data_IF_229117633371
#
_entry.id   IF_229117633371
#
_cell.length_a   1.000
_cell.length_b   1.000
_cell.length_c   1.000
_cell.angle_alpha   90.00
_cell.angle_beta   90.00
_cell.angle_gamma   90.00
#
_symmetry.space_group_name_H-M   'P 1'
#
loop_
_entity.id
_entity.type
_entity.pdbx_description
1 polymer ?
#
# COMPACT_ATOMS: atom_id res chain seq x y z
N UNK A 1 -15.10 -4.64 -39.43
CA UNK A 1 -16.38 -6.30 -39.23
C UNK A 1 -15.56 -6.10 -37.70
N UNK A 2 -16.64 -5.89 -36.37
CA UNK A 2 -16.17 -6.57 -35.07
C UNK A 2 -15.36 -5.98 -34.13
N UNK A 3 -16.38 -4.70 -33.65
CA UNK A 3 -16.46 -4.65 -31.98
C UNK A 3 -17.56 -5.80 -32.00
N UNK A 4 -16.85 -6.79 -30.74
CA UNK A 4 -17.85 -7.31 -29.85
C UNK A 4 -17.00 -8.29 -29.34
N UNK A 5 -16.64 -7.52 -27.28
CA UNK A 5 -16.53 -8.38 -26.29
C UNK A 5 -15.26 -7.71 -24.90
N UNK A 6 -16.77 -6.85 -24.50
CA UNK A 6 -16.54 -5.65 -23.19
C UNK A 6 -17.57 -6.25 -22.66
N UNK A 7 -18.16 -7.11 -22.22
CA UNK A 7 -19.55 -7.50 -21.10
C UNK A 7 -19.83 -8.66 -20.38
N UNK A 8 -18.92 -8.50 -19.47
CA UNK A 8 -19.30 -9.13 -17.98
C UNK A 8 -18.48 -9.15 -17.07
N UNK A 9 -18.52 -8.42 -16.43
CA UNK A 9 -18.76 -9.14 -14.73
C UNK A 9 -18.91 -7.99 -13.96
N UNK A 10 -20.16 -7.59 -13.39
CA UNK A 10 -20.95 -6.50 -12.30
C UNK A 10 -20.95 -7.87 -11.49
N UNK A 11 -20.64 -8.00 -10.16
CA UNK A 11 -21.27 -8.25 -8.76
C UNK A 11 -22.17 -7.45 -8.76
N UNK A 12 -23.20 -7.91 -8.62
CA UNK A 12 -24.31 -7.63 -7.45
C UNK A 12 -24.03 -7.31 -6.46
N UNK A 13 -23.91 -6.72 -5.32
CA UNK A 13 -23.85 -6.59 -3.77
C UNK A 13 -25.32 -6.11 -3.57
N UNK A 14 -25.54 -7.05 -2.90
CA UNK A 14 -26.75 -7.20 -1.96
C UNK A 14 -26.73 -6.73 -0.44
N UNK A 15 -27.30 -5.27 -0.43
CA UNK A 15 -27.38 -4.57 0.91
C UNK A 15 -28.37 -4.91 1.93
N UNK A 16 -28.75 -6.36 2.55
CA UNK A 16 -29.36 -6.27 3.48
C UNK A 16 -28.73 -7.38 4.29
N UNK A 17 -28.55 -7.42 5.25
CA UNK A 17 -28.54 -8.18 6.56
C UNK A 17 -26.86 -7.99 7.45
N UNK A 18 -27.08 -7.16 8.01
CA UNK A 18 -26.32 -7.22 9.28
C UNK A 18 -26.74 -5.92 10.28
N UNK A 19 -28.23 -6.46 10.93
CA UNK A 19 -28.32 -5.84 12.40
C UNK A 19 -28.36 -7.00 13.64
N UNK A 20 -27.46 -6.30 14.10
CA UNK A 20 -28.04 -7.27 15.92
C UNK A 20 -26.12 -7.77 15.79
N UNK A 21 -25.03 -7.27 16.50
CA UNK A 21 -24.81 -8.11 17.70
C UNK A 21 -23.60 -7.25 18.47
N UNK A 22 -23.72 -6.07 18.83
CA UNK A 22 -23.19 -5.42 19.89
C UNK A 22 -23.49 -5.47 21.30
N UNK A 23 -22.90 -6.94 22.01
CA UNK A 23 -23.27 -7.21 23.81
C UNK A 23 -21.80 -5.91 24.58
N UNK A 24 -22.50 -5.51 25.00
CA UNK A 24 -21.80 -4.51 26.21
C UNK A 24 -21.11 -5.66 27.28
N UNK A 25 -19.66 -5.75 27.22
CA UNK A 25 -19.30 -6.10 28.52
C UNK A 25 -18.59 -5.03 29.40
N UNK A 26 -19.54 -5.19 30.41
CA UNK A 26 -18.82 -4.10 31.72
C UNK A 26 -18.86 -4.77 32.61
N UNK A 27 -17.26 -4.84 33.23
CA UNK A 27 -16.98 -5.59 34.50
C UNK A 27 -17.43 -4.91 35.73
N UNK A 28 -18.56 -5.66 36.32
CA UNK A 28 -18.80 -5.09 37.81
C UNK A 28 -17.43 -5.02 38.37
N UNK A 29 -17.45 -4.28 39.15
CA UNK A 29 -16.14 -4.61 40.61
C UNK A 29 -17.47 -4.13 41.74
N UNK A 30 -17.67 -4.72 42.38
CA UNK A 30 -18.36 -4.82 43.98
C UNK A 30 -17.16 -4.29 44.99
N UNK A 31 -16.83 -3.23 45.20
CA UNK A 31 -16.77 -2.68 47.31
C UNK A 31 -17.58 -2.37 47.68
N UNK A 32 -18.37 -2.90 48.76
CA UNK A 32 -19.09 -2.50 49.88
C UNK A 32 -18.88 -2.27 50.53
N UNK A 33 -19.15 -1.23 51.29
CA UNK A 33 -19.96 -0.96 53.35
C UNK A 33 -18.59 -0.83 54.00
N UNK A 34 -19.15 0.33 53.99
CA UNK A 34 -19.80 0.83 55.93
C UNK A 34 -18.50 1.82 56.19
N UNK A 35 -19.29 3.39 56.95
CA UNK A 35 -19.57 3.21 58.23
C UNK A 35 -20.47 4.42 58.06
N UNK A 36 -21.73 4.25 59.43
CA UNK A 36 -22.35 5.17 59.98
C UNK A 36 -21.55 6.09 61.08
N UNK A 37 -21.12 6.98 61.34
CA UNK A 37 -20.88 7.77 62.52
C UNK A 37 -21.80 8.97 62.42
N UNK A 38 -22.79 8.95 63.55
CA UNK A 38 -23.76 10.07 63.71
C UNK A 38 -22.79 11.29 64.44
N UNK A 39 -23.07 12.11 64.20
CA UNK A 39 -22.97 13.96 65.25
C UNK A 39 -23.63 14.80 65.57
N UNK A 40 -24.18 14.99 66.25
CA UNK A 40 -25.20 16.55 65.84
C UNK A 40 -25.10 17.32 66.41
N UNK A 41 -25.50 18.22 65.58
CA UNK A 41 -25.62 19.47 65.94
C UNK A 41 -24.62 20.59 65.65
N UNK A 42 -25.19 21.82 64.79
CA UNK A 42 -24.74 22.99 64.43
C UNK A 42 -26.25 23.69 63.37
N UNK A 43 -27.48 23.90 63.87
CA UNK A 43 -28.53 24.81 62.45
C UNK A 43 -27.50 26.07 62.27
N UNK A 44 -26.67 25.75 61.36
CA UNK A 44 -26.09 26.94 60.93
C UNK A 44 -27.51 27.34 59.83
N UNK A 45 -27.63 28.84 59.85
CA UNK A 45 -28.84 29.01 58.59
C UNK A 45 -27.90 28.98 57.50
N UNK A 46 -27.92 28.56 56.57
CA UNK A 46 -27.42 28.53 55.47
C UNK A 46 -28.65 29.78 54.93
N UNK A 47 -27.92 30.91 54.95
CA UNK A 47 -28.65 31.96 53.51
C UNK A 47 -28.59 31.36 52.05
N UNK A 48 -29.36 31.50 51.77
CA UNK A 48 -29.18 31.09 50.15
C UNK A 48 -28.44 32.29 49.67
N UNK A 49 -27.23 31.36 49.10
CA UNK A 49 -26.41 32.19 48.06
C UNK A 49 -27.06 33.10 47.50
N UNK A 50 -26.57 34.36 47.62
CA UNK A 50 -27.74 35.64 46.46
C UNK A 50 -26.87 35.03 45.25
N UNK A 51 -27.60 34.88 44.57
CA UNK A 51 -27.61 34.65 42.62
C UNK A 51 -26.81 36.24 42.49
N UNK A 52 -25.56 35.69 42.55
CA UNK A 52 -24.59 36.91 41.21
C UNK A 52 -25.77 37.08 40.37
N UNK A 53 -26.59 38.05 40.30
CA UNK A 53 -27.04 38.73 39.17
C UNK A 53 -26.13 38.15 37.71
N UNK A 54 -26.03 37.21 37.17
CA UNK A 54 -25.43 36.72 35.89
C UNK A 54 -25.76 38.08 35.16
N UNK A 55 -24.75 38.37 34.52
CA UNK A 55 -25.58 39.57 33.40
C UNK A 55 -25.06 38.79 32.38
N UNK A 56 -26.38 38.70 31.79
CA UNK A 56 -26.97 37.98 30.62
C UNK A 56 -25.74 38.81 29.19
N UNK A 57 -25.83 37.89 27.97
CA UNK A 57 -25.49 38.80 27.39
C UNK A 57 -26.54 38.72 26.01
N UNK A 58 -25.91 39.50 25.76
CA UNK A 58 -27.40 39.95 24.26
C UNK A 58 -25.96 39.82 22.49
N UNK A 59 -27.20 39.84 21.49
CA UNK A 59 -26.35 39.35 20.24
C UNK A 59 -27.47 39.81 19.35
N UNK A 60 -27.08 40.87 18.21
CA UNK A 60 -27.59 41.41 17.39
C UNK A 60 -26.96 40.93 15.71
N UNK A 61 -27.65 41.47 15.01
CA UNK A 61 -27.32 41.42 13.81
C UNK A 61 -28.35 41.82 12.18
N UNK A 62 -27.73 41.38 11.23
CA UNK A 62 -28.66 41.64 10.31
C UNK A 62 -28.32 40.76 9.15
N UNK A 63 -29.74 40.12 8.82
CA UNK A 63 -29.84 39.41 7.43
C UNK A 63 -30.31 40.06 6.32
N UNK A 64 -29.37 39.81 5.42
CA UNK A 64 -29.21 40.20 3.93
C UNK A 64 -30.07 39.18 2.76
N UNK A 65 -30.40 39.52 1.87
CA UNK A 65 -31.31 39.11 1.13
C UNK A 65 -29.93 38.72 -0.12
N UNK A 66 -30.01 37.44 -1.12
CA UNK A 66 -29.23 37.31 -2.52
C UNK A 66 -29.37 38.23 -3.27
N UNK A 67 -29.46 39.21 -2.97
CA UNK A 67 -30.06 41.04 -3.71
C UNK A 67 -29.02 41.80 -2.54
N UNK A 68 -28.56 41.03 -1.46
CA UNK A 68 -27.99 42.23 -0.60
C UNK A 68 -29.11 43.37 -0.12
N UNK A 69 -30.21 43.33 0.05
CA UNK A 69 -31.42 43.93 0.72
C UNK A 69 -31.69 43.72 1.90
N UNK A 70 -32.23 44.30 2.59
CA UNK A 70 -32.79 43.58 4.00
C UNK A 70 -33.98 42.50 3.99
N UNK A 71 -33.67 41.45 4.71
CA UNK A 71 -34.56 40.36 4.79
C UNK A 71 -35.29 40.32 5.61
N UNK A 72 -36.56 40.84 5.50
CA UNK A 72 -37.55 41.22 6.47
C UNK A 72 -38.20 39.84 6.66
N UNK A 73 -39.11 39.83 8.05
CA UNK A 73 -39.71 38.43 8.79
C UNK A 73 -38.96 37.09 8.80
N UNK A 74 -37.74 37.25 8.83
CA UNK A 74 -37.27 35.65 8.55
C UNK A 74 -36.69 35.50 9.90
N UNK A 75 -36.88 33.91 10.25
CA UNK A 75 -36.47 33.64 11.29
C UNK A 75 -35.12 33.37 11.98
N UNK A 76 -34.63 33.87 13.09
CA UNK A 76 -33.43 33.25 13.03
C UNK A 76 -33.52 32.85 14.58
N UNK A 77 -32.32 31.48 15.20
CA UNK A 77 -32.41 31.10 15.88
C UNK A 77 -31.09 30.90 16.17
N UNK A 78 -30.99 30.72 17.41
CA UNK A 78 -29.77 30.87 18.13
C UNK A 78 -29.49 29.44 19.75
N UNK A 79 -29.09 28.58 19.00
CA UNK A 79 -28.67 27.39 19.95
C UNK A 79 -27.44 26.96 20.41
N UNK A 80 -27.68 27.03 21.96
CA UNK A 80 -26.49 27.15 22.77
C UNK A 80 -26.01 25.47 22.66
N UNK A 81 -24.57 25.26 22.92
CA UNK A 81 -23.89 23.83 22.95
C UNK A 81 -24.72 23.06 24.17
N UNK A 82 -25.80 23.33 24.91
CA UNK A 82 -26.32 23.10 26.28
C UNK A 82 -28.08 22.55 25.49
N UNK A 83 -27.86 22.72 24.11
CA UNK A 83 -29.64 22.70 23.38
C UNK A 83 -30.29 23.45 23.58
N UNK A 84 -30.38 24.57 24.70
CA UNK A 84 -31.15 25.72 24.74
C UNK A 84 -31.79 26.60 23.30
N UNK A 85 -32.76 26.76 22.84
CA UNK A 85 -32.81 27.55 21.62
C UNK A 85 -34.02 28.57 22.13
N UNK A 86 -33.42 29.83 21.18
CA UNK A 86 -33.85 31.08 20.89
C UNK A 86 -34.37 31.75 20.08
N UNK A 87 -35.01 32.04 19.54
CA UNK A 87 -36.06 32.75 18.78
C UNK A 87 -36.05 33.82 18.61
N UNK A 88 -35.62 34.66 17.31
CA UNK A 88 -35.73 36.23 17.04
C UNK A 88 -36.29 36.04 15.39
N UNK A 89 -37.28 37.51 15.20
CA UNK A 89 -37.51 37.69 13.84
C UNK A 89 -36.83 38.74 13.30
N UNK A 90 -36.54 39.39 11.65
CA UNK A 90 -36.07 40.32 11.51
C UNK A 90 -36.70 41.41 11.06
N UNK A 91 -36.41 42.47 11.63
CA UNK A 91 -37.33 43.52 10.97
C UNK A 91 -37.80 44.40 10.09
N UNK A 92 -38.16 45.08 9.28
CA UNK A 92 -38.03 45.48 8.29
C UNK A 92 -36.85 46.60 7.53
N UNK A 93 -35.64 46.37 8.68
CA UNK A 93 -34.26 46.38 8.32
C UNK A 93 -33.95 45.37 8.38
N UNK A 94 -34.11 44.39 8.21
CA UNK A 94 -33.36 42.92 8.33
C UNK A 94 -32.39 43.09 9.52
N UNK A 95 -32.50 43.63 10.51
CA UNK A 95 -31.83 43.30 11.96
C UNK A 95 -33.29 42.79 12.71
N UNK A 96 -32.37 41.68 13.62
CA UNK A 96 -32.76 40.92 14.93
C UNK A 96 -32.27 41.37 16.52
N UNK A 97 -32.12 40.54 17.35
CA UNK A 97 -31.59 40.60 18.81
C UNK A 97 -32.24 39.41 19.43
N UNK A 98 -31.37 39.19 19.59
CA UNK A 98 -31.31 38.55 21.53
C UNK A 98 -30.57 39.23 22.55
N UNK A 99 -31.63 39.11 24.01
CA UNK A 99 -31.47 39.42 24.68
C UNK A 99 -31.37 38.73 26.02
N UNK A 100 -30.71 38.71 26.95
CA UNK A 100 -30.71 37.80 28.28
C UNK A 100 -29.94 36.32 28.21
N UNK A 101 -29.08 36.56 27.16
CA UNK A 101 -28.73 34.90 26.80
C UNK A 101 -26.95 34.68 27.92
N UNK A 102 -27.89 33.59 28.05
CA UNK A 102 -26.39 32.94 29.52
C UNK A 102 -24.91 33.27 28.33
N UNK A 103 -24.09 33.23 29.25
CA UNK A 103 -22.74 32.74 28.69
C UNK A 103 -22.84 31.50 28.52
N UNK A 104 -21.92 30.92 26.97
CA UNK A 104 -22.12 29.97 26.69
C UNK A 104 -21.77 30.07 25.04
N UNK A 105 -21.69 29.22 24.28
CA UNK A 105 -21.61 28.95 22.93
C UNK A 105 -22.62 28.95 22.14
N UNK A 106 -22.83 29.68 20.91
CA UNK A 106 -23.88 29.35 20.19
C UNK A 106 -24.49 29.49 18.75
N UNK A 107 -24.59 28.59 18.37
CA UNK A 107 -24.88 28.11 16.77
C UNK A 107 -26.02 29.04 16.44
N UNK A 108 -25.76 30.12 15.48
CA UNK A 108 -26.78 30.86 14.92
C UNK A 108 -27.38 30.20 13.24
N UNK A 109 -28.55 30.25 13.24
CA UNK A 109 -29.14 29.76 11.95
C UNK A 109 -30.59 30.17 11.83
N UNK A 110 -30.74 30.57 10.00
CA UNK A 110 -31.54 31.10 9.62
C UNK A 110 -32.86 30.58 8.78
N UNK A 111 -34.06 30.34 9.00
CA UNK A 111 -34.92 29.76 8.80
C UNK A 111 -34.91 30.23 7.19
N UNK A 112 -34.22 29.24 6.08
CA UNK A 112 -34.73 29.67 4.16
C UNK A 112 -36.10 28.75 4.00
N UNK A 113 -36.51 29.76 3.44
CA UNK A 113 -37.84 29.39 2.44
C UNK A 113 -37.76 28.10 1.89
N UNK A 114 -38.87 27.10 2.22
CA UNK A 114 -38.86 26.18 1.74
C UNK A 114 -38.65 25.58 0.04
N UNK A 115 -38.04 24.38 -0.19
CA UNK A 115 -37.75 23.58 0.23
C UNK A 115 -36.13 23.14 1.55
N UNK A 116 -35.63 24.88 0.68
CA UNK A 116 -34.53 24.84 2.02
C UNK A 116 -34.07 24.36 2.90
N UNK A 117 -32.85 23.79 3.93
CA UNK A 117 -32.92 23.70 5.53
C UNK A 117 -32.30 25.04 5.84
N UNK A 118 -32.32 25.19 7.06
CA UNK A 118 -32.09 26.35 7.47
C UNK A 118 -30.49 26.22 7.57
N UNK A 119 -29.84 27.56 7.22
CA UNK A 119 -28.37 27.59 6.72
C UNK A 119 -27.84 28.56 8.35
N UNK A 120 -26.88 27.38 8.36
CA UNK A 120 -25.69 27.75 9.76
C UNK A 120 -24.79 29.19 9.09
N UNK A 121 -25.11 30.29 9.78
CA UNK A 121 -24.37 31.38 9.32
C UNK A 121 -23.24 31.65 10.96
N UNK A 122 -23.17 31.39 11.95
CA UNK A 122 -22.42 31.68 12.75
C UNK A 122 -22.18 30.74 14.13
N UNK A 123 -21.12 30.60 14.31
CA UNK A 123 -21.01 29.83 15.90
C UNK A 123 -19.75 31.01 16.67
N UNK A 124 -20.31 31.57 17.90
CA UNK A 124 -19.89 32.21 18.80
C UNK A 124 -19.68 31.87 20.23
N UNK A 125 -18.73 32.23 21.09
CA UNK A 125 -19.18 32.47 22.01
C UNK A 125 -20.07 34.12 22.62
N UNK A 126 -20.80 33.59 23.67
CA UNK A 126 -21.36 35.18 24.11
C UNK A 126 -20.96 34.87 25.92
N UNK A 127 -20.68 36.02 26.06
CA UNK A 127 -20.14 35.97 27.30
C UNK A 127 -20.69 37.45 27.91
N UNK A 128 -20.61 37.38 29.46
CA UNK A 128 -21.56 38.12 30.17
C UNK A 128 -21.44 40.20 29.91
N UNK A 129 -22.59 40.45 29.65
CA UNK A 129 -22.19 42.11 29.29
C UNK A 129 -21.83 42.17 28.15
N UNK A 130 -21.41 41.26 26.91
CA UNK A 130 -21.19 41.25 25.87
C UNK A 130 -22.22 41.43 24.78
N UNK A 131 -22.24 41.63 23.71
CA UNK A 131 -23.39 42.42 22.52
C UNK A 131 -22.47 42.51 20.91
N UNK A 132 -22.42 41.11 20.82
CA UNK A 132 -21.55 40.88 19.25
C UNK A 132 -22.44 41.18 18.18
N UNK A 133 -22.29 41.78 17.60
CA UNK A 133 -22.78 41.87 16.16
C UNK A 133 -22.65 40.77 14.93
N UNK A 134 -23.63 39.74 14.23
CA UNK A 134 -23.48 38.82 13.52
C UNK A 134 -24.41 38.81 13.03
N UNK A 135 -23.46 39.05 11.57
CA UNK A 135 -24.76 39.33 10.26
C UNK A 135 -24.28 38.54 9.11
N UNK A 136 -25.17 38.14 8.39
CA UNK A 136 -25.33 37.30 7.12
C UNK A 136 -25.80 37.73 6.04
N UNK A 137 -25.07 37.70 4.60
CA UNK A 137 -25.37 38.12 3.84
C UNK A 137 -25.47 37.16 2.43
N UNK A 138 -26.26 36.91 2.22
CA UNK A 138 -26.57 35.68 0.74
C UNK A 138 -26.01 35.83 -0.12
N UNK A 139 -25.81 37.09 -0.26
CA UNK A 139 -25.01 37.47 -2.02
C UNK A 139 -23.86 37.27 -1.55
N UNK A 140 -23.15 37.74 -0.77
CA UNK A 140 -21.60 36.71 -0.16
C UNK A 140 -21.90 35.38 0.04
N UNK A 141 -22.78 34.79 0.25
CA UNK A 141 -22.68 33.76 0.47
C UNK A 141 -22.65 33.01 -0.95
N UNK A 142 -23.60 33.49 -1.33
CA UNK A 142 -23.66 32.59 -2.87
C UNK A 142 -22.47 32.74 -3.79
N UNK A 143 -21.80 34.21 -3.60
CA UNK A 143 -20.76 34.49 -4.62
C UNK A 143 -18.98 33.49 -3.97
N UNK A 144 -19.05 33.16 -2.66
CA UNK A 144 -18.18 32.52 -1.93
C UNK A 144 -18.60 30.76 -2.56
N UNK A 145 -19.61 30.37 -2.42
CA UNK A 145 -20.34 29.31 -2.55
C UNK A 145 -19.78 28.91 -4.28
N UNK A 146 -20.33 29.81 -5.25
CA UNK A 146 -19.66 29.95 -6.47
C UNK A 146 -18.54 30.17 -6.83
N UNK A 147 -17.82 30.81 -6.06
CA UNK A 147 -15.97 30.91 -6.34
C UNK A 147 -15.84 29.36 -6.09
N UNK A 148 -15.87 28.81 -4.73
CA UNK A 148 -15.63 27.36 -3.78
C UNK A 148 -16.19 26.19 -4.88
N UNK A 149 -16.92 26.17 -5.67
CA UNK A 149 -17.27 25.22 -7.27
C UNK A 149 -16.83 25.90 -7.96
N UNK A 150 -16.91 26.57 -8.47
CA UNK A 150 -15.70 27.07 -9.64
C UNK A 150 -14.31 26.41 -9.28
N UNK A 151 -13.49 26.73 -8.31
CA UNK A 151 -12.36 26.22 -7.73
C UNK A 151 -12.54 25.05 -7.93
N UNK A 152 -13.12 24.22 -7.31
CA UNK A 152 -13.33 22.66 -7.45
C UNK A 152 -13.30 21.84 -9.23
N UNK A 153 -14.09 22.66 -9.66
CA UNK A 153 -14.35 22.25 -11.10
C UNK A 153 -12.69 22.46 -11.74
N UNK A 154 -12.21 23.29 -11.61
CA UNK A 154 -10.59 23.79 -12.18
C UNK A 154 -9.97 22.68 -11.50
N UNK A 155 -9.73 22.21 -10.14
CA UNK A 155 -8.86 20.95 -9.42
C UNK A 155 -9.39 19.88 -10.21
N UNK A 156 -10.52 19.35 -10.41
CA UNK A 156 -10.87 18.05 -10.85
C UNK A 156 -10.52 18.48 -12.23
N UNK A 157 -10.24 19.14 -13.45
CA UNK A 157 -10.16 19.64 -14.64
C UNK A 157 -8.50 19.10 -14.54
N UNK A 158 -7.62 20.00 -13.95
CA UNK A 158 -6.16 19.63 -14.20
C UNK A 158 -5.89 18.16 -13.27
N UNK A 159 -6.81 17.89 -12.26
CA UNK A 159 -5.79 16.33 -12.32
C UNK A 159 -6.28 15.43 -13.19
N UNK A 160 -7.41 15.50 -13.66
CA UNK A 160 -8.04 14.92 -15.11
C UNK A 160 -6.69 14.94 -16.47
N UNK A 161 -6.41 16.36 -16.00
CA UNK A 161 -4.93 16.56 -17.42
C UNK A 161 -3.93 16.04 -16.54
N UNK A 162 -4.07 15.82 -15.64
CA UNK A 162 -2.57 15.32 -14.94
C UNK A 162 -2.95 13.71 -14.85
N UNK A 163 -4.07 13.21 -14.82
CA UNK A 163 -4.25 11.76 -15.29
C UNK A 163 -3.63 11.28 -16.69
N UNK A 164 -4.65 11.92 -17.28
CA UNK A 164 -4.04 11.87 -18.63
C UNK A 164 -2.84 11.60 -19.20
N UNK A 165 -1.89 12.54 -18.84
CA UNK A 165 -0.85 12.77 -19.20
C UNK A 165 0.49 11.90 -18.55
N UNK A 166 0.05 11.26 -17.25
CA UNK A 166 0.77 10.04 -16.75
C UNK A 166 0.15 8.80 -17.54
N UNK A 167 -0.59 8.83 -17.87
CA UNK A 167 -1.33 7.37 -18.46
C UNK A 167 -0.46 7.44 -19.50
N UNK A 168 -0.44 8.61 -20.34
CA UNK A 168 0.50 8.80 -22.02
C UNK A 168 1.50 7.80 -21.68
N UNK A 169 2.20 9.24 -20.98
CA UNK A 169 3.90 8.66 -20.47
C UNK A 169 4.14 7.36 -20.09
N UNK A 170 3.06 7.09 -19.14
CA UNK A 170 3.33 5.56 -18.60
C UNK A 170 3.23 4.23 -19.21
N UNK A 171 2.01 5.04 -20.04
CA UNK A 171 1.63 3.74 -21.37
C UNK A 171 3.03 3.46 -23.04
N UNK A 172 3.55 4.46 -23.44
CA UNK A 172 4.62 4.86 -23.51
C UNK A 172 6.09 3.99 -23.05
N UNK A 173 6.24 4.64 -21.88
CA UNK A 173 7.33 3.77 -21.16
C UNK A 173 7.45 2.38 -21.04
N UNK A 174 6.08 1.94 -21.00
CA UNK A 174 5.67 0.06 -20.77
C UNK A 174 6.15 -0.61 -22.37
N UNK A 175 6.28 0.18 -23.26
CA UNK A 175 6.22 -0.04 -24.86
C UNK A 175 7.63 -0.26 -25.10
N UNK A 176 8.73 0.72 -24.97
CA UNK A 176 9.64 1.27 -24.70
C UNK A 176 10.54 0.03 -23.50
N UNK A 177 9.79 -0.30 -22.84
CA UNK A 177 10.56 -1.06 -21.53
C UNK A 177 10.69 -2.67 -22.17
N UNK A 178 9.09 -3.07 -22.71
CA UNK A 178 9.46 -4.56 -23.56
C UNK A 178 9.94 -4.43 -24.83
N UNK A 179 10.31 -3.31 -25.58
CA UNK A 179 11.36 -3.50 -26.59
C UNK A 179 12.80 -3.60 -26.13
N UNK A 180 13.12 -3.40 -24.84
CA UNK A 180 14.18 -3.09 -24.02
C UNK A 180 14.51 -4.67 -23.63
N UNK A 181 13.46 -5.01 -23.11
CA UNK A 181 13.32 -6.29 -22.66
C UNK A 181 13.72 -7.94 -23.49
N UNK A 182 13.03 -7.39 -24.60
CA UNK A 182 13.33 -8.11 -25.57
C UNK A 182 14.51 -7.94 -26.24
N UNK A 183 15.35 -7.06 -26.58
CA UNK A 183 16.13 -6.39 -26.77
C UNK A 183 17.79 -7.27 -26.01
N UNK A 184 17.32 -7.17 -24.35
CA UNK A 184 18.18 -7.75 -23.55
C UNK A 184 17.81 -9.46 -23.65
N UNK A 185 17.19 -9.67 -24.41
CA UNK A 185 17.51 -11.30 -24.32
C UNK A 185 17.78 -12.15 -25.78
N UNK A 186 17.85 -10.85 -26.75
CA UNK A 186 18.50 -11.06 -27.74
C UNK A 186 20.09 -11.03 -27.72
N UNK A 187 20.16 -9.84 -27.05
CA UNK A 187 21.56 -10.19 -26.71
C UNK A 187 22.28 -11.22 -25.99
N UNK A 188 21.80 -11.48 -25.26
CA UNK A 188 22.47 -13.01 -24.59
C UNK A 188 22.50 -13.96 -25.30
N UNK A 189 22.07 -14.11 -26.99
CA UNK A 189 22.23 -15.07 -27.96
C UNK A 189 22.85 -14.42 -29.27
N UNK A 190 23.16 -13.47 -28.98
CA UNK A 190 23.95 -12.26 -29.53
C UNK A 190 25.39 -13.13 -30.54
N UNK A 191 25.83 -13.11 -31.57
CA UNK A 191 26.98 -13.11 -32.36
C UNK A 191 28.33 -12.19 -31.48
N UNK A 192 29.59 -12.22 -31.06
CA UNK A 192 30.01 -11.86 -30.92
C UNK A 192 30.24 -10.11 -31.79
N UNK A 193 29.87 -10.04 -32.62
CA UNK A 193 29.95 -8.65 -33.97
C UNK A 193 29.30 -8.33 -33.57
N UNK A 194 27.94 -8.63 -33.48
CA UNK A 194 26.17 -7.92 -33.40
C UNK A 194 26.53 -7.48 -31.71
N UNK A 195 27.22 -7.94 -30.94
CA UNK A 195 27.18 -7.56 -29.34
C UNK A 195 26.58 -5.94 -29.02
N UNK A 196 28.15 -5.60 -29.44
CA UNK A 196 28.11 -3.81 -28.91
C UNK A 196 26.87 -3.26 -29.81
N UNK A 197 26.69 -3.54 -31.49
CA UNK A 197 25.50 -2.23 -31.42
C UNK A 197 23.90 -2.81 -31.14
N UNK A 198 23.96 -4.42 -30.23
CA UNK A 198 22.31 -5.10 -29.60
C UNK A 198 22.76 -3.93 -28.05
N UNK A 199 23.87 -3.86 -27.59
CA UNK A 199 24.10 -3.09 -26.49
C UNK A 199 23.87 -1.73 -26.04
N UNK A 200 23.68 -1.13 -27.72
CA UNK A 200 23.80 0.27 -27.64
C UNK A 200 22.15 0.55 -27.59
N UNK A 201 21.42 -0.60 -28.63
CA UNK A 201 19.90 -0.61 -28.88
C UNK A 201 19.35 -1.08 -27.44
N UNK A 202 20.15 -1.77 -26.44
CA UNK A 202 19.59 -1.76 -25.22
C UNK A 202 19.40 -0.98 -23.82
N UNK A 203 20.45 0.04 -24.37
CA UNK A 203 21.10 1.08 -23.70
C UNK A 203 20.07 2.45 -24.03
N UNK A 204 19.88 2.40 -25.19
CA UNK A 204 18.81 3.40 -26.20
C UNK A 204 17.50 2.85 -25.40
N UNK A 205 16.79 2.05 -25.96
CA UNK A 205 15.28 1.56 -25.21
C UNK A 205 15.30 1.28 -23.98
N UNK A 206 16.26 1.06 -23.11
CA UNK A 206 15.56 1.31 -21.52
C UNK A 206 16.00 2.56 -20.99
N UNK A 207 16.79 3.51 -21.94
CA UNK A 207 16.58 5.18 -21.73
C UNK A 207 15.41 5.80 -21.59
N UNK A 208 14.73 5.41 -22.87
CA UNK A 208 13.35 5.90 -23.28
C UNK A 208 12.27 5.60 -22.51
N UNK A 209 12.57 4.32 -21.86
CA UNK A 209 11.45 3.89 -21.08
C UNK A 209 11.54 4.70 -19.66
N UNK A 210 12.82 4.29 -19.43
CA UNK A 210 13.00 5.18 -17.99
C UNK A 210 12.30 7.27 -18.21
N UNK A 211 12.58 7.62 -19.40
CA UNK A 211 12.31 9.08 -19.42
C UNK A 211 10.84 9.09 -19.76
N UNK A 212 10.09 8.32 -20.23
CA UNK A 212 8.89 8.00 -20.12
C UNK A 212 7.65 8.20 -18.97
N UNK A 213 8.54 7.08 -18.12
CA UNK A 213 8.19 6.41 -16.77
C UNK A 213 8.63 7.72 -15.54
N UNK A 214 9.83 8.67 -15.40
CA UNK A 214 10.02 9.40 -15.23
C UNK A 214 9.09 10.54 -15.30
N UNK A 215 8.59 10.92 -16.47
CA UNK A 215 7.70 12.08 -16.75
C UNK A 215 6.38 11.49 -16.09
N UNK A 216 6.04 9.99 -16.44
CA UNK A 216 4.64 9.60 -16.32
C UNK A 216 4.46 9.60 -14.43
N UNK A 217 5.95 10.18 -13.97
CA UNK A 217 5.91 9.92 -12.33
C UNK A 217 5.46 11.39 -12.44
N UNK A 218 6.13 12.29 -12.55
CA UNK A 218 5.95 13.82 -12.91
C UNK A 218 4.50 14.02 -12.92
N UNK A 219 4.04 13.52 -13.84
CA UNK A 219 2.34 13.75 -14.07
C UNK A 219 1.39 13.53 -13.23
N UNK A 220 2.09 12.13 -12.11
CA UNK A 220 0.93 11.83 -11.55
C UNK A 220 0.19 12.57 -10.30
N UNK A 221 -1.02 12.81 -10.04
CA UNK A 221 -1.55 13.16 -8.78
C UNK A 221 -1.40 12.70 -7.82
N UNK A 222 -1.12 13.84 -6.75
CA UNK A 222 -0.50 13.98 -5.77
C UNK A 222 -1.04 12.63 -5.01
N UNK A 223 -2.19 12.08 -5.11
CA UNK A 223 -2.43 10.77 -4.19
C UNK A 223 -2.69 9.69 -4.83
N UNK A 224 -1.87 9.52 -6.36
CA UNK A 224 -2.25 8.18 -7.43
C UNK A 224 -1.92 7.02 -6.56
N UNK A 225 -2.64 6.28 -6.56
CA UNK A 225 -3.12 5.10 -5.77
C UNK A 225 -1.75 4.01 -6.76
N UNK A 226 -1.84 4.22 -8.15
CA UNK A 226 -1.09 3.50 -9.43
C UNK A 226 0.27 3.85 -9.15
N UNK A 227 0.64 4.82 -8.53
CA UNK A 227 2.16 5.41 -7.82
C UNK A 227 3.24 3.94 -8.01
N UNK A 228 3.23 3.20 -7.08
CA UNK A 228 4.35 2.37 -6.42
C UNK A 228 3.91 1.40 -7.60
N UNK A 229 3.34 1.14 -9.38
CA UNK A 229 3.41 0.75 -10.37
C UNK A 229 4.45 1.37 -11.32
N UNK A 230 4.51 2.61 -11.38
CA UNK A 230 5.40 3.83 -12.36
C UNK A 230 7.02 3.27 -11.48
N UNK A 231 6.76 3.08 -10.24
CA UNK A 231 8.39 3.03 -9.21
C UNK A 231 8.38 1.74 -9.65
N UNK A 232 7.46 0.84 -9.88
CA UNK A 232 8.38 -0.69 -10.26
C UNK A 232 8.36 -0.77 -11.65
N UNK A 233 7.81 0.14 -12.41
CA UNK A 233 8.52 -0.55 -13.82
C UNK A 233 9.89 0.65 -14.25
N UNK A 234 9.94 2.01 -13.31
CA UNK A 234 11.18 2.11 -13.05
C UNK A 234 12.06 1.13 -12.80
N UNK A 235 11.75 0.64 -11.56
CA UNK A 235 12.93 -0.30 -10.90
C UNK A 235 13.28 -1.22 -12.34
N UNK A 236 11.84 -1.82 -12.87
CA UNK A 236 13.03 -2.82 -14.18
C UNK A 236 13.64 -2.09 -14.98
N UNK A 237 13.32 -1.00 -15.57
CA UNK A 237 13.53 0.09 -16.24
C UNK A 237 15.51 0.36 -16.24
N UNK A 238 15.75 0.73 -14.66
CA UNK A 238 17.11 0.62 -14.48
C UNK A 238 17.73 -0.42 -13.97
N UNK A 239 17.15 -1.44 -14.02
CA UNK A 239 18.01 -3.03 -14.15
C UNK A 239 18.23 -3.56 -15.38
N UNK A 240 17.61 -2.92 -16.28
CA UNK A 240 18.16 -3.38 -17.38
C UNK A 240 18.90 -2.54 -18.51
N UNK A 241 19.03 -0.95 -17.72
CA UNK A 241 19.75 -0.20 -18.32
C UNK A 241 21.37 -0.02 -17.12
N UNK A 242 21.00 -1.22 -16.51
CA UNK A 242 22.33 -1.78 -15.42
C UNK A 242 23.05 -0.67 -14.73
N UNK A 243 21.34 -0.25 -13.90
CA UNK A 243 21.97 0.91 -13.12
C UNK A 243 21.19 0.18 -11.85
N UNK A 244 21.82 -0.36 -11.01
CA UNK A 244 21.27 -1.97 -10.22
C UNK A 244 20.91 -0.99 -8.48
N UNK A 245 22.04 0.26 -8.68
CA UNK A 245 21.53 0.87 -7.10
C UNK A 245 19.94 1.87 -7.39
N UNK A 246 19.86 2.58 -8.56
CA UNK A 246 18.79 3.36 -8.44
C UNK A 246 17.23 2.09 -8.86
N UNK A 247 17.73 0.74 -9.38
CA UNK A 247 16.57 0.06 -9.68
C UNK A 247 15.86 -0.24 -8.36
N UNK A 248 17.07 -0.60 -7.43
CA UNK A 248 16.77 -1.13 -6.16
C UNK A 248 16.42 0.23 -5.28
N UNK A 249 16.06 1.56 -5.43
CA UNK A 249 15.70 2.37 -4.99
C UNK A 249 14.65 2.91 -5.17
N UNK A 250 13.96 2.71 -6.91
CA UNK A 250 12.82 2.59 -7.33
C UNK A 250 12.05 1.22 -6.93
N UNK A 251 12.26 0.33 -6.63
CA UNK A 251 11.79 -0.92 -5.75
C UNK A 251 11.40 -0.66 -4.43
N UNK A 252 12.17 0.03 -3.74
CA UNK A 252 11.96 0.51 -2.34
C UNK A 252 10.85 1.43 -1.97
N UNK A 253 10.80 2.34 -3.15
CA UNK A 253 9.67 3.55 -3.49
C UNK A 253 8.70 2.78 -3.55
N UNK A 254 8.75 1.92 -4.68
CA UNK A 254 7.63 0.99 -4.96
C UNK A 254 6.78 -0.07 -3.42
N UNK A 255 7.54 -0.40 -2.74
CA UNK A 255 7.26 -1.34 -1.36
C UNK A 255 7.19 -0.31 -0.37
N UNK A 256 7.11 1.26 -0.28
CA UNK A 256 6.63 1.87 0.50
C UNK A 256 5.25 2.61 0.29
N UNK A 257 5.41 2.05 -0.83
CA UNK A 257 3.91 2.68 -1.42
C UNK A 257 2.70 1.17 -1.23
N UNK A 258 3.19 0.30 -1.55
CA UNK A 258 2.63 -0.88 -1.47
C UNK A 258 3.44 -1.70 -1.39
N UNK A 259 3.67 -2.48 -0.25
CA UNK A 259 4.51 -3.78 -0.48
C UNK A 259 3.77 -4.54 -0.57
N UNK A 260 4.59 -5.63 -1.54
CA UNK A 260 4.10 -6.53 -2.26
C UNK A 260 5.29 -7.93 -2.22
N UNK A 261 4.59 -9.09 -2.85
CA UNK A 261 6.05 -9.77 -2.50
C UNK A 261 6.47 -9.78 -3.81
N UNK A 262 6.10 -9.68 -5.01
CA UNK A 262 6.63 -9.61 -6.19
C UNK A 262 7.74 -8.36 -6.37
N UNK A 263 7.48 -7.54 -5.62
CA UNK A 263 8.25 -6.25 -5.44
C UNK A 263 9.63 -6.92 -4.69
N UNK A 264 9.62 -7.19 -3.44
CA UNK A 264 10.72 -7.85 -2.57
C UNK A 264 11.39 -8.72 -3.78
N UNK A 265 10.61 -9.66 -4.09
CA UNK A 265 11.70 -10.84 -4.77
C UNK A 265 12.68 -10.31 -6.07
N UNK A 266 11.85 -9.10 -6.63
CA UNK A 266 12.68 -8.03 -7.41
C UNK A 266 13.75 -7.31 -7.29
N UNK A 267 13.59 -7.10 -5.99
CA UNK A 267 14.35 -6.37 -5.04
C UNK A 267 15.47 -7.04 -4.87
N UNK A 268 15.27 -8.20 -4.07
CA UNK A 268 16.26 -9.42 -4.05
C UNK A 268 17.22 -9.68 -5.14
N UNK A 269 16.51 -9.72 -5.98
CA UNK A 269 17.14 -9.97 -7.59
C UNK A 269 18.00 -9.37 -7.90
N UNK A 270 17.91 -7.85 -7.69
CA UNK A 270 18.92 -6.73 -8.12
C UNK A 270 19.91 -6.43 -6.88
N UNK A 271 19.76 -6.94 -5.52
CA UNK A 271 20.68 -6.74 -4.55
C UNK A 271 21.35 -7.90 -5.17
N UNK A 272 21.03 -9.04 -4.91
CA UNK A 272 21.98 -9.99 -5.25
C UNK A 272 22.70 -10.01 -6.52
N UNK A 273 22.13 -9.77 -7.94
CA UNK A 273 22.96 -9.02 -8.60
C UNK A 273 24.57 -8.08 -8.44
N UNK A 274 23.98 -7.15 -7.40
CA UNK A 274 24.95 -6.34 -6.84
C UNK A 274 25.65 -6.14 -6.02
N UNK A 275 25.83 -7.72 -5.64
CA UNK A 275 26.58 -8.05 -4.40
C UNK A 275 26.21 -7.54 -2.84
N UNK A 276 24.91 -7.58 -2.98
CA UNK A 276 24.55 -6.68 -1.79
C UNK A 276 23.76 -8.57 -0.96
N UNK A 277 24.67 -9.07 -0.63
CA UNK A 277 23.70 -10.15 -0.28
C UNK A 277 22.56 -10.47 0.74
N UNK A 278 23.47 -9.52 1.79
CA UNK A 278 22.75 -10.12 3.32
C UNK A 278 21.21 -9.24 3.05
N UNK A 279 21.15 -8.33 2.24
CA UNK A 279 19.75 -7.23 1.86
C UNK A 279 19.10 -8.02 0.89
N UNK A 280 19.72 -8.70 -0.27
CA UNK A 280 18.82 -9.55 -1.17
C UNK A 280 18.26 -10.43 -0.45
N UNK A 281 18.63 -11.46 0.63
CA UNK A 281 18.37 -12.48 1.58
C UNK A 281 17.15 -11.92 2.43
N UNK A 282 17.34 -10.82 2.80
CA UNK A 282 16.20 -10.17 4.04
C UNK A 282 14.94 -9.75 3.13
N UNK A 283 15.52 -8.97 1.54
CA UNK A 283 14.52 -8.85 0.50
C UNK A 283 13.65 -10.39 -0.04
N UNK A 284 14.27 -11.34 -0.24
CA UNK A 284 13.20 -12.89 0.07
C UNK A 284 13.02 -13.29 0.50
N UNK A 285 13.20 -13.05 2.12
CA UNK A 285 12.43 -13.54 3.06
C UNK A 285 11.08 -12.97 3.38
N UNK A 286 11.33 -11.63 3.11
CA UNK A 286 9.80 -10.40 2.84
C UNK A 286 9.08 -10.91 2.14
N UNK A 287 9.50 -11.23 0.67
CA UNK A 287 8.41 -11.99 -0.22
C UNK A 287 7.60 -12.83 0.18
N UNK A 288 8.46 -14.13 0.91
CA UNK A 288 8.44 -15.01 1.65
C UNK A 288 7.37 -15.28 2.64
N UNK A 289 7.06 -13.96 3.73
CA UNK A 289 6.18 -13.96 4.38
C UNK A 289 5.23 -13.07 4.01
N UNK A 290 4.88 -12.78 3.00
CA UNK A 290 4.27 -11.99 2.30
C UNK A 290 2.84 -13.03 1.69
N UNK A 291 3.35 -13.83 1.73
CA UNK A 291 2.79 -14.75 0.38
C UNK A 291 3.28 -16.23 0.99
N UNK A 292 3.14 -17.00 1.84
CA UNK A 292 3.61 -18.05 2.46
C UNK A 292 3.62 -19.39 1.35
N UNK A 293 2.09 -19.71 0.90
CA UNK A 293 1.75 -20.50 0.18
C UNK A 293 2.81 -20.44 -1.54
N UNK A 294 2.81 -19.68 -1.84
CA UNK A 294 3.49 -19.50 -3.34
C UNK A 294 5.28 -18.83 -2.99
N UNK A 295 5.99 -19.11 -1.49
CA UNK A 295 7.10 -18.71 -1.42
C UNK A 295 8.19 -19.29 -1.89
N UNK A 296 7.72 -20.29 -2.81
CA UNK A 296 8.54 -21.56 -3.54
C UNK A 296 9.95 -20.69 -4.33
N UNK A 297 9.02 -19.42 -5.18
CA UNK A 297 9.79 -18.43 -6.13
C UNK A 297 10.87 -17.95 -5.64
N UNK A 298 10.44 -16.96 -4.09
CA UNK A 298 11.55 -16.54 -3.52
C UNK A 298 12.43 -17.27 -2.63
N UNK A 299 12.35 -18.12 -2.10
CA UNK A 299 13.14 -19.62 -1.69
C UNK A 299 14.27 -19.77 -2.65
N UNK A 300 13.94 -19.94 -3.99
CA UNK A 300 14.25 -20.85 -5.23
C UNK A 300 15.43 -19.85 -5.63
N UNK A 301 14.80 -18.25 -5.77
CA UNK A 301 15.89 -17.19 -5.76
C UNK A 301 17.31 -16.73 -4.90
N UNK A 302 16.27 -16.96 -3.56
CA UNK A 302 17.51 -16.45 -3.02
C UNK A 302 18.74 -18.40 -2.88
N UNK A 303 18.09 -19.12 -2.93
CA UNK A 303 19.45 -20.17 -3.40
C UNK A 303 20.20 -20.16 -4.50
N UNK A 304 19.46 -19.47 -5.59
CA UNK A 304 20.20 -19.52 -6.56
C UNK A 304 21.25 -18.05 -6.69
N UNK A 305 20.68 -16.91 -5.66
CA UNK A 305 21.76 -15.77 -5.59
C UNK A 305 22.87 -16.29 -4.79
N UNK A 306 22.82 -17.15 -3.51
CA UNK A 306 23.39 -17.99 -2.75
C UNK A 306 24.87 -18.73 -3.64
N UNK A 307 24.22 -19.95 -4.29
CA UNK A 307 25.07 -20.79 -5.36
C UNK A 307 25.52 -20.03 -6.00
N UNK A 308 25.48 -18.15 -6.92
CA UNK A 308 26.12 -17.80 -7.64
C UNK A 308 27.53 -17.10 -7.27
N UNK A 309 27.31 -16.83 -6.04
CA UNK A 309 28.18 -15.83 -5.35
C UNK A 309 29.10 -17.26 -4.56
N UNK A 310 29.43 -18.55 -5.00
CA UNK A 310 29.92 -19.74 -4.26
C UNK A 310 29.37 -19.71 -2.71
N UNK A 311 28.45 -19.25 -2.06
CA UNK A 311 27.90 -19.92 -0.86
C UNK A 311 26.80 -21.11 -0.86
N UNK A 312 27.68 -22.07 -1.42
CA UNK A 312 27.02 -23.22 -1.74
C UNK A 312 26.03 -23.78 -0.18
N UNK A 313 26.76 -23.43 0.65
CA UNK A 313 26.23 -24.16 2.20
C UNK A 313 25.08 -23.47 2.35
N UNK A 314 24.60 -22.32 2.73
CA UNK A 314 24.10 -21.32 2.66
C UNK A 314 22.77 -21.85 1.73
N UNK A 315 22.81 -21.93 0.66
CA UNK A 315 22.18 -21.78 -0.36
C UNK A 315 21.46 -23.03 -0.19
N UNK A 316 21.85 -24.47 0.50
CA UNK A 316 21.03 -25.75 0.56
C UNK A 316 19.40 -25.68 1.16
N UNK A 317 19.67 -24.81 2.16
CA UNK A 317 18.06 -24.37 2.96
C UNK A 317 16.80 -23.73 2.40
N UNK A 318 16.84 -22.24 1.64
CA UNK A 318 16.65 -21.88 0.88
C UNK A 318 16.11 -22.80 -0.71
N UNK A 319 17.16 -23.50 -0.93
CA UNK A 319 16.70 -24.62 -2.13
C UNK A 319 15.83 -25.92 -1.28
N UNK A 320 16.13 -25.91 -0.25
CA UNK A 320 15.17 -27.56 0.66
C UNK A 320 13.67 -26.55 0.85
N UNK A 321 13.71 -25.87 1.32
CA UNK A 321 11.78 -25.22 1.70
C UNK A 321 11.39 -24.54 0.03
N UNK A 322 12.08 -24.03 -1.29
CA UNK A 322 11.70 -24.13 -2.70
C UNK A 322 11.32 -25.51 -2.63
N UNK A 323 12.27 -26.85 -3.19
CA UNK A 323 11.21 -28.10 -3.67
C UNK A 323 10.40 -28.70 -2.44
N UNK A 324 10.19 -28.37 -1.41
CA UNK A 324 8.96 -28.23 -0.10
C UNK A 324 7.87 -27.87 -0.55
N UNK A 325 7.73 -26.79 -1.07
CA UNK A 325 6.68 -25.56 -1.22
C UNK A 325 6.38 -26.25 -2.93
N UNK A 326 7.40 -26.19 -3.90
CA UNK A 326 7.02 -26.50 -4.97
C UNK A 326 8.08 -27.92 -5.63
N UNK A 327 7.25 -28.94 -5.16
CA UNK A 327 7.62 -30.73 -5.34
C UNK A 327 8.12 -30.65 -7.17
N UNK A 328 7.29 -29.73 -7.70
CA UNK A 328 7.40 -30.13 -9.69
C UNK A 328 8.47 -29.75 -10.06
N UNK A 329 8.90 -28.82 -9.57
CA UNK A 329 10.51 -27.75 -9.68
C UNK A 329 11.70 -28.37 -10.24
N UNK A 330 11.87 -29.24 -11.17
CA UNK A 330 13.30 -29.54 -11.54
C UNK A 330 14.37 -28.77 -11.53
N UNK A 331 13.80 -27.10 -11.31
CA UNK A 331 15.44 -26.60 -11.74
C UNK A 331 15.18 -26.19 -10.03
N UNK A 332 14.36 -26.43 -9.52
CA UNK A 332 14.62 -26.51 -7.75
C UNK A 332 15.69 -27.66 -7.15
N UNK A 333 15.31 -28.82 -7.48
CA UNK A 333 15.62 -30.01 -7.40
C UNK A 333 17.10 -30.10 -7.68
N UNK A 334 17.52 -29.92 -9.12
CA UNK A 334 18.71 -29.78 -9.71
C UNK A 334 19.63 -28.30 -8.90
N UNK A 335 19.01 -27.41 -8.70
CA UNK A 335 19.76 -26.16 -7.68
C UNK A 335 20.52 -27.22 -6.30
N UNK A 336 19.41 -27.81 -5.60
CA UNK A 336 19.62 -28.31 -4.56
C UNK A 336 20.05 -29.60 -4.35
N UNK A 337 20.93 -30.54 -5.58
CA UNK A 337 21.34 -31.23 -5.80
C UNK A 337 23.18 -30.55 -5.92
N UNK A 338 22.97 -29.52 -6.76
CA UNK A 338 24.25 -28.85 -6.87
C UNK A 338 25.30 -27.93 -6.03
N UNK A 339 24.09 -28.01 -4.44
CA UNK A 339 24.59 -26.29 -3.65
C UNK A 339 24.99 -27.53 -2.75
N UNK A 340 24.26 -28.88 -2.65
CA UNK A 340 24.52 -30.19 -1.71
C UNK A 340 26.11 -30.79 -2.26
N UNK A 341 26.43 -30.30 -3.51
CA UNK A 341 27.88 -31.02 -3.82
C UNK A 341 28.63 -30.32 -3.59
N UNK A 342 28.57 -28.72 -4.35
CA UNK A 342 29.30 -27.87 -3.41
C UNK A 342 29.68 -27.39 -1.76
N UNK A 343 28.50 -28.24 -1.40
CA UNK A 343 29.02 -28.05 0.43
C UNK A 343 29.56 -29.53 0.67
N UNK A 344 30.03 -30.73 0.29
CA UNK A 344 30.64 -31.59 0.16
C UNK A 344 31.92 -31.23 1.26
N UNK A 345 32.70 -32.27 2.17
CA UNK A 345 33.05 -31.99 3.00
C UNK A 345 34.45 -33.12 2.39
N UNK A 346 35.61 -32.91 2.91
CA UNK A 346 36.64 -33.99 2.65
C UNK A 346 37.33 -33.88 3.80
N UNK A 347 37.60 -35.26 3.85
CA UNK A 347 38.08 -36.17 5.37
C UNK A 347 39.59 -36.48 4.46
N UNK A 348 40.41 -36.60 5.43
CA UNK A 348 41.49 -37.23 5.63
C UNK A 348 41.25 -38.73 5.96
N UNK A 349 41.71 -39.77 5.28
CA UNK A 349 41.83 -40.92 6.13
C UNK A 349 42.90 -41.69 5.76
N UNK A 350 43.78 -41.86 6.39
CA UNK A 350 45.20 -42.26 5.91
C UNK A 350 45.92 -41.60 5.15
N UNK A 351 46.53 -41.70 4.21
CA UNK A 351 47.10 -41.10 2.64
C UNK A 351 45.67 -40.47 1.85
N UNK A 352 44.71 -40.84 2.16
CA UNK A 352 44.06 -40.39 1.32
C UNK A 352 42.46 -39.80 1.63
N UNK A 353 42.39 -38.74 0.63
CA UNK A 353 40.92 -37.60 1.14
C UNK A 353 39.97 -38.15 0.49
N UNK A 354 38.72 -38.87 1.88
CA UNK A 354 37.06 -39.18 1.32
C UNK A 354 36.83 -37.95 1.45
N UNK A 355 35.70 -38.44 0.36
CA UNK A 355 34.55 -37.14 0.62
C UNK A 355 33.54 -37.70 0.99
N UNK A 356 33.18 -36.97 1.47
CA UNK A 356 31.89 -36.75 2.13
C UNK A 356 30.42 -36.24 1.32
N UNK A 357 29.92 -37.09 1.31
CA UNK A 357 28.74 -36.77 0.19
C UNK A 357 27.61 -36.37 1.11
N UNK A 358 26.89 -35.01 0.81
CA UNK A 358 25.66 -34.65 1.58
C UNK A 358 24.18 -35.50 1.53
N UNK A 359 23.75 -35.69 2.90
CA UNK A 359 22.58 -36.53 2.52
C UNK A 359 21.59 -35.69 1.68
N UNK A 360 20.85 -36.44 0.79
CA UNK A 360 19.79 -36.52 -0.44
C UNK A 360 20.47 -35.34 -1.63
N UNK A 361 21.57 -35.35 -1.95
CA UNK A 361 22.30 -35.03 -3.23
C UNK A 361 21.88 -36.24 -4.04
N UNK A 362 22.27 -37.24 -4.17
CA UNK A 362 21.53 -38.31 -5.46
C UNK A 362 19.84 -38.13 -5.84
N UNK A 363 19.17 -37.93 -4.38
CA UNK A 363 18.01 -38.10 -4.59
C UNK A 363 17.62 -36.76 -5.33
N UNK A 364 18.53 -35.32 -4.80
CA UNK A 364 17.52 -34.19 -5.51
C UNK A 364 18.07 -34.35 -7.06
N UNK A 365 19.18 -34.85 -7.85
CA UNK A 365 19.68 -34.57 -8.87
C UNK A 365 18.67 -36.10 -9.77
N UNK A 366 18.48 -37.03 -8.54
CA UNK A 366 17.63 -37.74 -9.55
C UNK A 366 15.84 -37.40 -9.57
N UNK A 367 15.54 -36.55 -8.79
CA UNK A 367 14.19 -35.69 -8.64
C UNK A 367 14.22 -35.06 -10.30
N UNK A 368 15.29 -34.40 -10.37
CA UNK A 368 15.37 -33.22 -10.83
C UNK A 368 15.42 -33.78 -12.48
N UNK A 369 15.83 -35.15 -12.36
CA UNK A 369 15.67 -35.86 -13.74
C UNK A 369 14.91 -36.94 -13.85
N UNK A 370 13.83 -36.97 -13.06
CA UNK A 370 12.53 -37.51 -12.93
C UNK A 370 11.25 -36.51 -13.81
N UNK A 371 11.59 -35.51 -13.00
CA UNK A 371 10.78 -34.30 -13.27
C UNK A 371 10.97 -33.55 -15.07
N UNK A 372 11.93 -33.57 -15.67
CA UNK A 372 12.20 -32.94 -16.34
C UNK A 372 13.38 -34.02 -17.43
N UNK A 373 13.24 -35.23 -17.53
CA UNK A 373 14.24 -36.14 -18.14
C UNK A 373 14.81 -35.71 -19.64
N UNK A 374 14.63 -34.62 -20.22
CA UNK A 374 15.12 -34.30 -21.53
C UNK A 374 15.25 -32.85 -21.68
N UNK A 375 15.02 -32.32 -20.93
CA UNK A 375 14.59 -30.62 -20.85
C UNK A 375 16.24 -30.67 -20.02
N UNK A 376 16.54 -28.94 -19.88
CA UNK A 376 18.18 -28.73 -19.44
C UNK A 376 18.14 -29.17 -17.82
N UNK A 377 17.16 -28.80 -17.15
CA UNK A 377 17.64 -29.17 -15.54
C UNK A 377 17.93 -30.59 -15.25
N UNK A 378 17.28 -31.55 -16.43
CA UNK A 378 17.09 -33.06 -16.04
C UNK A 378 18.87 -33.16 -16.44
N UNK A 379 19.20 -32.66 -17.64
CA UNK A 379 19.80 -33.11 -18.42
C UNK A 379 21.50 -32.63 -17.65
N UNK A 380 21.38 -31.32 -16.88
CA UNK A 380 22.73 -31.09 -15.98
C UNK A 380 22.52 -32.34 -14.49
N UNK A 381 21.03 -32.41 -14.41
CA UNK A 381 21.11 -33.45 -12.79
C UNK A 381 22.06 -34.84 -13.44
N UNK A 382 21.38 -35.63 -14.51
CA UNK A 382 22.24 -36.56 -14.91
C UNK A 382 23.78 -36.49 -14.88
N UNK A 383 24.29 -35.20 -15.67
CA UNK A 383 25.64 -35.29 -15.37
C UNK A 383 26.13 -35.03 -14.46
N UNK A 384 25.54 -33.95 -13.42
CA UNK A 384 25.92 -34.12 -12.03
C UNK A 384 25.99 -35.21 -11.11
N UNK A 385 25.35 -36.53 -11.66
CA UNK A 385 25.08 -38.17 -10.86
C UNK A 385 26.11 -38.66 -11.18
N UNK A 386 26.54 -38.33 -12.94
CA UNK A 386 27.97 -39.07 -13.37
C UNK A 386 29.21 -38.58 -12.81
N UNK A 387 29.37 -37.30 -12.62
CA UNK A 387 30.39 -36.70 -11.87
C UNK A 387 30.56 -36.80 -10.35
N UNK A 388 29.07 -37.42 -9.65
CA UNK A 388 29.15 -37.75 -8.33
C UNK A 388 29.98 -39.10 -8.01
N UNK A 389 29.33 -39.94 -9.23
CA UNK A 389 29.47 -41.54 -9.09
C UNK A 389 31.19 -41.65 -9.41
N UNK A 390 31.99 -40.44 -10.24
CA UNK A 390 33.68 -40.58 -10.42
C UNK A 390 34.16 -40.40 -9.10
N UNK A 391 33.71 -38.82 -8.30
CA UNK A 391 34.47 -38.82 -7.10
C UNK A 391 34.20 -39.82 -5.85
N UNK A 392 32.75 -40.07 -5.95
CA UNK A 392 32.41 -41.01 -4.51
C UNK A 392 32.41 -42.64 -5.11
N UNK A 393 32.80 -43.11 -5.77
CA UNK A 393 32.39 -44.36 -6.28
C UNK A 393 31.60 -45.45 -5.76
N UNK A 394 31.85 -45.32 -4.22
CA UNK A 394 30.57 -46.26 -3.47
C UNK A 394 29.46 -46.06 -3.83
N UNK A 395 28.55 -44.65 -3.86
CA UNK A 395 27.91 -44.14 -4.14
C UNK A 395 26.79 -44.57 -5.07
N UNK A 396 25.38 -45.32 -5.35
CA UNK A 396 24.37 -45.64 -5.90
C UNK A 396 24.37 -44.73 -6.64
N UNK A 397 24.13 -43.80 -7.64
CA UNK A 397 23.68 -42.82 -8.41
C UNK A 397 22.80 -43.21 -9.54
N UNK A 398 22.04 -44.48 -9.40
CA UNK A 398 20.95 -45.07 -10.67
C UNK A 398 20.01 -44.24 -10.36
N UNK A 399 19.22 -43.79 -11.63
CA UNK A 399 18.03 -43.73 -11.88
C UNK A 399 17.06 -44.47 -11.82
N UNK A 400 16.29 -44.47 -10.91
CA UNK A 400 15.34 -45.49 -11.02
C UNK A 400 14.64 -45.39 -12.31
N UNK A 401 14.72 -46.02 -13.49
CA UNK A 401 13.70 -46.03 -14.61
C UNK A 401 12.19 -46.40 -13.99
N UNK A 402 11.70 -45.58 -14.48
CA UNK A 402 10.28 -45.70 -14.87
C UNK A 402 9.78 -46.38 -15.35
N UNK A 403 9.94 -47.74 -14.91
CA UNK A 403 8.45 -48.33 -16.09
C UNK A 403 7.54 -47.63 -16.03
N UNK A 404 7.04 -47.36 -17.23
CA UNK A 404 5.76 -46.95 -17.68
C UNK A 404 4.32 -48.30 -18.09
N UNK A 405 3.79 -48.39 -16.62
CA UNK A 405 2.83 -49.44 -16.88
C UNK A 405 2.29 -49.12 -18.13
N UNK A 406 2.39 -49.94 -18.78
CA UNK A 406 1.53 -50.09 -20.09
C UNK A 406 0.11 -50.31 -19.60
#
# INVERSE_FOLDING_TARGET
MKLQLLAAVRPHMNLTALRSQTRSIVPRNNWVRAALLVAAGALAVIAPPRAAAQMDGSVSGNVQDVAGKPWVDMTVDATSDQGAKLTAKTDKDGHYSFHNMRAGVYTFTVELPAPNKPYEFAQIKVGSGETPNVNVNFKDVLAKQGAAAAEQVKKQEEDKQKFTGMKQHFDAGIADLTQAQTAKADLAKAQPDQRDTMKAQVADLSGKAITELEAAKASAPEKDQNLHLIWARLGDAYDIANRPDDAANAYRQAIALKPTPGYYNNLGGILGRNGKIDEAMAAYQKSAELDPPNAAQAYRNAGITLYNVGKMKEAVEPLKKATELDPKSAQAWYLLGAALVGAMEYKQKGDKMEVIVQPGTVEAYQKAVELDPNGPYGQQAKQGLEALAQIAPGIDTKTKSTKKKS
#
